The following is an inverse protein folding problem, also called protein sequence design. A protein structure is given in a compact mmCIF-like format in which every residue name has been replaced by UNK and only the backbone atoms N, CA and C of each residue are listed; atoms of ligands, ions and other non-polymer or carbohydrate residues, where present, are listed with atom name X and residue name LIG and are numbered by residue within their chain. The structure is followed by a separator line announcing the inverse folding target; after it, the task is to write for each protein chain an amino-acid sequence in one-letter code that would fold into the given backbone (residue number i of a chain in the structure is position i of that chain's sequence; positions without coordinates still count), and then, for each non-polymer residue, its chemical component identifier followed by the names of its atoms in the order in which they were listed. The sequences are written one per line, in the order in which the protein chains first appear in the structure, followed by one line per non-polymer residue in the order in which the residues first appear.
data_IF_930624013002
#
_entry.id   IF_930624013002
#
_cell.length_a   1.000
_cell.length_b   1.000
_cell.length_c   1.000
_cell.angle_alpha   90.00
_cell.angle_beta   90.00
_cell.angle_gamma   90.00
#
_symmetry.space_group_name_H-M   'P 1'
#
loop_
_entity.id
_entity.type
_entity.pdbx_description
1 polymer ?
#
# COMPACT_ATOMS: atom_id res chain seq x y z
N UNK A 1 -3.86 3.59 16.70
CA UNK A 1 -2.90 2.89 16.58
C UNK A 1 -1.38 3.77 16.35
N UNK A 2 -0.32 3.46 16.65
CA UNK A 2 1.00 3.90 16.56
C UNK A 2 1.23 5.05 15.15
N UNK A 3 1.56 5.89 14.92
CA UNK A 3 1.54 6.61 13.43
C UNK A 3 2.89 6.09 12.88
N UNK A 4 3.42 4.94 12.03
CA UNK A 4 4.06 5.05 11.42
C UNK A 4 5.38 6.05 11.60
N UNK A 5 6.81 5.73 12.06
CA UNK A 5 8.09 6.45 12.08
C UNK A 5 7.83 7.30 10.72
N UNK A 6 8.36 8.23 11.05
CA UNK A 6 8.38 9.50 9.77
C UNK A 6 7.80 10.02 8.86
N UNK A 7 6.17 9.66 9.71
CA UNK A 7 5.30 10.67 9.12
C UNK A 7 4.98 11.70 10.03
N UNK A 8 5.23 13.26 9.16
CA UNK A 8 5.09 14.45 9.71
C UNK A 8 3.73 14.62 10.81
N UNK A 9 4.00 15.38 11.68
CA UNK A 9 2.53 16.32 12.15
C UNK A 9 1.90 16.41 11.01
N UNK A 10 0.86 16.72 11.26
CA UNK A 10 -0.51 17.27 10.23
C UNK A 10 -0.56 18.73 9.95
N UNK A 11 0.20 19.41 10.76
CA UNK A 11 0.02 20.71 11.45
C UNK A 11 2.16 21.24 11.03
N UNK A 12 2.58 20.34 11.26
CA UNK A 12 3.94 20.83 10.47
C UNK A 12 3.88 21.19 8.95
N UNK A 13 4.88 22.47 9.26
CA UNK A 13 4.61 23.48 8.08
C UNK A 13 5.22 22.18 6.92
N UNK A 14 4.76 22.54 5.54
CA UNK A 14 5.00 21.93 4.18
C UNK A 14 6.61 22.54 3.65
N UNK A 15 7.60 21.32 3.12
CA UNK A 15 9.00 21.16 3.11
C UNK A 15 9.09 20.34 2.39
N UNK A 16 9.95 20.37 0.99
CA UNK A 16 10.45 19.30 0.06
C UNK A 16 10.79 18.24 1.17
N UNK A 17 11.57 18.11 2.01
CA UNK A 17 11.72 16.87 3.18
C UNK A 17 10.19 15.94 3.34
N UNK A 18 9.56 17.06 4.49
CA UNK A 18 8.01 16.77 5.05
C UNK A 18 7.54 16.10 4.51
N UNK A 19 7.34 16.16 2.75
CA UNK A 19 6.62 16.05 1.96
C UNK A 19 7.00 14.86 1.63
N UNK A 20 8.05 13.88 1.34
CA UNK A 20 8.92 13.52 1.20
C UNK A 20 8.68 11.87 1.67
N UNK A 21 8.71 12.99 3.29
CA UNK A 21 8.42 12.07 3.86
C UNK A 21 7.16 11.73 4.55
N UNK A 22 6.26 12.10 4.33
CA UNK A 22 4.63 11.88 4.47
C UNK A 22 4.58 10.96 3.34
N UNK A 23 4.76 11.22 2.09
CA UNK A 23 4.71 10.21 0.92
C UNK A 23 5.17 8.66 0.98
N UNK A 24 6.26 8.91 1.57
CA UNK A 24 7.10 7.47 1.87
C UNK A 24 6.64 6.84 3.25
N UNK A 25 6.18 7.36 3.99
CA UNK A 25 5.68 6.65 5.43
C UNK A 25 4.14 6.46 5.15
N UNK A 26 3.26 7.13 4.36
CA UNK A 26 1.90 6.64 3.90
C UNK A 26 2.02 5.20 2.96
N UNK A 27 3.21 5.58 1.98
CA UNK A 27 3.31 4.40 1.06
C UNK A 27 3.75 3.03 1.77
N UNK A 28 4.86 3.28 2.35
CA UNK A 28 4.97 1.96 3.57
C UNK A 28 4.22 1.26 3.77
N UNK A 29 3.22 1.79 4.36
CA UNK A 29 1.82 1.20 5.76
C UNK A 29 0.65 0.61 4.18
N UNK A 30 0.95 0.45 2.88
CA UNK A 30 -0.24 -0.03 1.82
C UNK A 30 0.11 -1.50 1.40
N UNK A 31 -0.87 -2.07 1.22
CA UNK A 31 -1.11 -3.04 0.87
C UNK A 31 -0.01 -4.07 0.86
N UNK A 32 0.74 -3.58 -0.04
CA UNK A 32 1.89 -4.64 -0.75
C UNK A 32 2.96 -3.85 0.02
N UNK A 33 3.13 -3.21 0.95
CA UNK A 33 4.45 -2.88 1.73
C UNK A 33 4.45 -3.65 2.68
N UNK A 34 5.83 -3.35 3.47
CA UNK A 34 6.19 -4.35 4.29
C UNK A 34 5.59 -3.66 5.80
N UNK A 35 4.95 -2.44 6.27
CA UNK A 35 5.18 -1.73 6.88
C UNK A 35 3.20 -1.79 7.57
N UNK A 36 3.13 -2.45 5.94
CA UNK A 36 1.52 -3.34 6.10
C UNK A 36 1.07 -4.30 6.73
N UNK A 37 0.74 -4.87 8.42
CA UNK A 37 0.41 -5.93 9.16
C UNK A 37 -0.85 -6.25 8.17
N UNK A 38 -1.91 -5.95 7.93
CA UNK A 38 -2.91 -5.83 7.20
C UNK A 38 -2.95 -5.32 6.10
N UNK A 39 -4.01 -5.74 5.09
CA UNK A 39 -4.06 -4.87 3.95
C UNK A 39 -5.08 -3.66 3.91
N UNK A 40 -5.86 -3.35 5.42
CA UNK A 40 -6.38 -1.91 5.86
C UNK A 40 -5.31 -1.60 6.47
N UNK A 41 -4.47 -1.37 6.57
CA UNK A 41 -3.59 -0.22 7.82
C UNK A 41 -3.33 0.74 7.56
N UNK A 42 -3.14 0.82 5.82
CA UNK A 42 -3.39 1.96 5.38
C UNK A 42 -4.36 3.32 5.93
N UNK A 43 -5.55 2.56 6.14
CA UNK A 43 -6.48 3.59 6.34
C UNK A 43 -6.87 3.68 7.96
N UNK A 44 -6.23 3.03 8.87
CA UNK A 44 -5.75 3.13 10.11
C UNK A 44 -4.81 4.11 10.07
N UNK A 45 -4.03 4.51 9.67
CA UNK A 45 -2.43 5.38 9.42
C UNK A 45 -3.34 6.58 9.15
N UNK A 46 -3.97 6.37 7.95
CA UNK A 46 -4.94 7.85 7.33
C UNK A 46 -6.17 8.45 8.68
N UNK A 47 -6.26 7.83 9.06
CA UNK A 47 -7.66 8.09 10.39
C UNK A 47 -7.08 8.84 11.27
N UNK A 48 -5.87 8.52 11.88
CA UNK A 48 -5.21 8.60 12.98
C UNK A 48 -4.03 10.19 12.35
N UNK A 49 -3.75 9.91 11.39
CA UNK A 49 -2.78 11.09 10.67
C UNK A 49 -3.81 12.66 10.67
N UNK A 50 -4.87 12.37 10.15
CA UNK A 50 -5.91 13.56 9.09
C UNK A 50 -6.78 14.20 10.21
N UNK A 51 -7.27 13.37 11.35
CA UNK A 51 -7.68 13.50 12.40
C UNK A 51 -9.04 12.45 12.70
N UNK A 52 -8.84 12.32 13.52
CA UNK A 52 -9.51 10.51 13.46
C UNK A 52 -10.83 10.75 13.76
N UNK A 53 -11.60 10.39 12.60
CA UNK A 53 -12.92 10.45 12.35
C UNK A 53 -13.89 8.77 12.98
N UNK A 54 -12.90 8.08 13.10
CA UNK A 54 -13.46 6.78 13.28
C UNK A 54 -14.43 5.95 12.89
N UNK A 55 -15.64 5.27 12.74
CA UNK A 55 -16.61 4.43 11.98
C UNK A 55 -17.55 6.10 11.10
N UNK A 56 -17.26 6.97 11.50
CA UNK A 56 -18.30 7.84 10.99
C UNK A 56 -17.24 8.37 9.70
N UNK A 57 -16.06 8.21 9.54
CA UNK A 57 -14.72 8.80 8.10
C UNK A 57 -15.04 7.64 7.58
N UNK A 58 -14.88 8.40 6.59
CA UNK A 58 -14.40 7.38 4.79
C UNK A 58 -13.53 6.62 5.44
N UNK A 59 -12.08 7.10 5.84
CA UNK A 59 -10.89 5.86 6.19
C UNK A 59 -11.68 4.46 6.91
N UNK A 60 -12.30 4.66 7.82
CA UNK A 60 -12.54 3.41 8.64
C UNK A 60 -13.54 2.58 7.87
N UNK A 61 -14.90 3.49 8.53
CA UNK A 61 -16.43 3.63 8.06
C UNK A 61 -16.60 2.79 6.72
N UNK A 62 -15.77 3.29 5.50
CA UNK A 62 -16.02 2.89 4.62
C UNK A 62 -14.50 2.08 3.45
N UNK A 63 -13.10 2.60 3.70
CA UNK A 63 -12.19 2.29 3.17
C UNK A 63 -11.99 0.76 3.78
N UNK A 64 -11.63 0.97 5.08
CA UNK A 64 -11.17 -0.27 6.11
C UNK A 64 -12.28 -1.41 6.09
N UNK A 65 -13.52 -0.68 5.93
CA UNK A 65 -14.65 -2.00 5.66
C UNK A 65 -14.81 -2.39 4.52
N UNK A 66 -14.76 -1.90 3.51
CA UNK A 66 -14.51 -2.56 2.62
C UNK A 66 -13.90 -3.25 1.88
N UNK A 67 -12.57 -2.74 2.56
CA UNK A 67 -11.05 -3.29 2.07
C UNK A 67 -11.33 -4.50 3.16
N UNK A 68 -11.80 -4.82 4.13
CA UNK A 68 -11.52 -6.31 4.46
C UNK A 68 -12.88 -6.87 3.80
N UNK A 69 -14.18 -6.38 3.42
CA UNK A 69 -15.50 -7.65 2.88
C UNK A 69 -14.44 -7.90 1.54
N UNK A 70 -13.78 -6.85 0.75
CA UNK A 70 -13.17 -7.61 -0.96
C UNK A 70 -12.24 -8.37 -0.69
N UNK A 71 -11.44 -8.00 0.31
CA UNK A 71 -10.04 -8.86 0.81
C UNK A 71 -10.73 -10.45 1.31
N UNK A 72 -11.95 -10.85 2.22
CA UNK A 72 -12.23 -11.93 2.71
C UNK A 72 -13.29 -12.40 2.49
N UNK A 73 -13.37 -11.61 0.83
CA UNK A 73 -14.61 -12.76 0.13
C UNK A 73 -14.46 -13.64 -0.45
N UNK A 74 -14.66 -15.18 0.13
CA UNK A 74 -14.09 -16.65 -0.25
C UNK A 74 -14.40 -17.02 -1.90
N UNK A 75 -15.60 -16.14 -2.86
CA UNK A 75 -15.60 -16.64 -3.63
C UNK A 75 -15.06 -15.61 -4.77
N UNK A 76 -14.62 -14.42 -4.29
CA UNK A 76 -13.63 -13.62 -5.18
C UNK A 76 -12.04 -14.22 -4.91
N UNK A 77 -11.69 -14.73 -4.09
CA UNK A 77 -10.32 -15.61 -3.45
C UNK A 77 -10.17 -16.86 -4.03
N UNK A 78 -10.93 -17.52 -4.42
CA UNK A 78 -10.98 -19.05 -5.31
C UNK A 78 -10.89 -18.66 -6.75
N UNK A 79 -11.06 -17.74 -7.51
CA UNK A 79 -10.97 -17.53 -8.20
C UNK A 79 -9.65 -16.63 -8.97
N UNK A 80 -8.54 -16.99 -9.43
CA UNK A 80 -7.28 -16.21 -9.92
C UNK A 80 -7.18 -14.95 -9.96
N UNK A 81 -8.34 -14.87 -11.12
CA UNK A 81 -8.20 -13.66 -11.93
C UNK A 81 -9.12 -12.06 -10.91
N UNK A 82 -10.23 -12.85 -10.07
CA UNK A 82 -11.04 -11.67 -9.05
C UNK A 82 -10.24 -11.63 -8.18
N UNK A 83 -9.20 -12.39 -7.46
CA UNK A 83 -8.09 -12.18 -6.64
C UNK A 83 -7.57 -11.27 -6.77
N UNK A 84 -6.67 -11.08 -7.82
CA UNK A 84 -5.92 -10.34 -8.72
C UNK A 84 -6.43 -8.94 -8.90
N UNK A 85 -7.67 -9.12 -9.10
CA UNK A 85 -8.26 -7.89 -9.20
C UNK A 85 -8.30 -6.99 -7.52
N UNK A 86 -8.98 -7.89 -7.06
CA UNK A 86 -8.95 -7.09 -5.76
C UNK A 86 -8.09 -6.70 -5.08
N UNK A 87 -6.70 -6.92 -5.05
CA UNK A 87 -5.31 -7.02 -4.99
C UNK A 87 -5.20 -5.35 -5.65
N UNK A 88 -5.11 -5.31 -6.88
CA UNK A 88 -4.49 -4.28 -7.39
C UNK A 88 -5.68 -2.78 -7.95
N UNK A 89 -7.16 -3.31 -7.39
CA UNK A 89 -7.87 -2.14 -7.16
C UNK A 89 -7.52 -1.53 -6.02
N UNK A 90 -7.35 -2.80 -4.87
CA UNK A 90 -7.13 -1.89 -3.43
C UNK A 90 -5.87 -1.19 -3.40
N UNK A 91 -4.74 -1.49 -3.94
CA UNK A 91 -3.86 -0.60 -3.52
C UNK A 91 -3.96 0.54 -4.91
N UNK A 92 -4.45 0.57 -6.16
CA UNK A 92 -5.04 1.69 -6.63
C UNK A 92 -5.89 2.86 -5.87
N UNK A 93 -6.63 2.11 -5.35
CA UNK A 93 -7.06 2.83 -3.96
C UNK A 93 -6.21 3.79 -3.11
N UNK A 94 -5.82 3.00 -2.73
CA UNK A 94 -4.42 3.68 -1.26
C UNK A 94 -4.11 4.20 -2.27
N UNK A 95 -2.96 4.21 -3.12
CA UNK A 95 -2.45 5.28 -4.34
C UNK A 95 -3.16 6.47 -4.11
N UNK A 96 -4.49 6.74 -4.99
CA UNK A 96 -5.14 7.62 -5.08
C UNK A 96 -5.24 8.15 -4.13
N UNK A 97 -5.62 8.09 -2.39
CA UNK A 97 -5.62 8.66 -1.66
C UNK A 97 -4.61 9.42 -0.57
N UNK A 98 -3.34 8.44 -0.87
CA UNK A 98 -2.23 9.23 -0.63
C UNK A 98 -1.93 10.19 -1.49
N UNK A 99 -1.89 10.21 -2.65
CA UNK A 99 -1.47 11.34 -3.93
C UNK A 99 -2.66 12.23 -3.16
N UNK A 100 -3.49 12.17 -3.21
CA UNK A 100 -4.89 13.42 -2.86
C UNK A 100 -4.32 14.10 -1.03
N UNK A 101 -3.95 13.53 -0.40
CA UNK A 101 -3.19 13.88 1.20
C UNK A 101 -2.04 14.48 1.04
N UNK A 102 -1.06 13.91 0.34
CA UNK A 102 0.52 14.18 0.31
C UNK A 102 0.01 15.50 -0.70
N UNK A 103 -0.74 15.78 -1.46
CA UNK A 103 -0.84 16.85 -2.09
C UNK A 103 -1.56 18.18 -1.13
N UNK A 104 -2.56 17.76 -0.34
CA UNK A 104 -2.76 18.59 0.49
C UNK A 104 -2.09 19.22 1.87
N UNK A 105 -1.63 18.17 2.15
CA UNK A 105 -0.33 18.04 3.10
C UNK A 105 0.91 19.81 2.29
N UNK A 106 1.36 19.20 0.80
CA UNK A 106 1.99 20.22 0.34
C UNK A 106 1.70 21.61 0.31
N UNK A 107 0.47 21.55 -0.40
CA UNK A 107 -0.64 22.68 -0.10
C UNK A 107 -0.62 23.69 1.08
N UNK A 108 -0.13 23.26 2.14
CA UNK A 108 -0.09 23.48 3.86
C UNK A 108 -2.03 23.52 4.12
N UNK A 109 -2.81 22.72 3.43
CA UNK A 109 -4.36 22.26 3.71
C UNK A 109 -4.46 21.07 4.24
N UNK A 110 -3.59 20.47 4.80
CA UNK A 110 -4.01 19.37 5.45
C UNK A 110 -4.83 19.52 7.20
N UNK A 111 -4.11 19.92 7.70
CA UNK A 111 -4.61 20.33 8.88
C UNK A 111 -5.95 21.05 8.97
N UNK A 112 -6.45 21.64 7.85
CA UNK A 112 -8.06 21.88 8.07
C UNK A 112 -8.79 21.39 6.67
N UNK A 113 -8.61 20.07 6.37
CA UNK A 113 -9.44 19.04 5.19
C UNK A 113 -10.16 18.50 6.12
N UNK A 114 -11.48 18.80 5.61
CA UNK A 114 -12.55 18.47 6.06
C UNK A 114 -12.46 16.61 5.51
N UNK A 115 -13.57 15.87 6.73
CA UNK A 115 -13.98 14.34 6.42
C UNK A 115 -14.82 14.46 4.80
N UNK A 116 -15.60 15.12 4.37
CA UNK A 116 -16.54 15.23 3.26
C UNK A 116 -15.64 15.44 2.35
N UNK A 117 -14.50 16.15 2.34
CA UNK A 117 -13.28 16.53 0.86
C UNK A 117 -12.68 15.53 0.74
N UNK A 118 -12.33 14.72 1.88
CA UNK A 118 -11.73 13.27 1.65
C UNK A 118 -12.28 12.12 0.65
N UNK A 119 -13.70 11.90 1.44
CA UNK A 119 -14.59 11.24 1.06
C UNK A 119 -14.88 11.57 -0.41
N UNK A 120 -15.29 12.79 -0.87
CA UNK A 120 -15.39 12.97 -2.26
C UNK A 120 -14.24 12.40 -3.24
N UNK A 121 -12.70 12.65 -2.55
CA UNK A 121 -11.58 12.49 -3.46
C UNK A 121 -11.21 10.88 -3.43
N UNK A 122 -12.03 10.36 -2.43
CA UNK A 122 -11.85 9.12 -2.37
C UNK A 122 -12.89 8.34 -3.57
N UNK A 123 -13.87 8.26 -3.49
CA UNK A 123 -15.27 8.51 -3.95
C UNK A 123 -14.94 8.29 -5.80
N UNK A 124 -14.36 9.74 -5.79
CA UNK A 124 -13.89 10.28 -7.38
C UNK A 124 -13.04 9.28 -7.83
N UNK A 125 -11.96 8.67 -7.39
CA UNK A 125 -11.34 7.64 -7.53
C UNK A 125 -11.52 6.31 -8.00
N UNK A 126 -12.79 5.57 -7.47
CA UNK A 126 -13.13 4.69 -7.81
C UNK A 126 -13.26 3.92 -9.42
N UNK A 127 -14.02 4.73 -10.25
CA UNK A 127 -14.25 4.14 -11.31
C UNK A 127 -12.19 4.00 -11.66
N UNK A 128 -11.24 4.90 -12.30
CA UNK A 128 -10.25 4.67 -12.73
C UNK A 128 -9.37 3.54 -11.88
N UNK A 129 -9.77 3.31 -10.24
CA UNK A 129 -9.07 2.09 -9.41
C UNK A 129 -9.76 0.55 -9.95
N UNK A 130 -10.87 0.70 -10.23
CA UNK A 130 -11.53 -0.63 -10.90
C UNK A 130 -11.32 -0.92 -12.24
N UNK A 131 -11.11 0.27 -13.03
CA UNK A 131 -10.64 0.10 -14.78
C UNK A 131 -8.71 -0.51 -14.48
N UNK A 132 -7.98 0.24 -13.73
CA UNK A 132 -6.62 -0.44 -13.73
C UNK A 132 -6.33 -1.51 -12.64
N UNK A 133 -7.73 -2.12 -11.62
CA UNK A 133 -7.37 -3.35 -11.65
C UNK A 133 -8.14 -4.35 -12.10
N UNK A 134 -8.32 -4.11 -13.57
CA UNK A 134 -8.84 -4.64 -14.49
C UNK A 134 -10.12 -5.28 -14.38
N UNK A 135 -11.25 -4.63 -13.87
CA UNK A 135 -12.59 -4.96 -13.68
C UNK A 135 -13.04 -5.67 -14.89
N UNK A 136 -12.64 -5.07 -16.05
CA UNK A 136 -13.30 -5.72 -17.56
C UNK A 136 -12.38 -6.70 -17.65
N UNK A 137 -11.55 -7.32 -17.14
CA UNK A 137 -10.92 -8.98 -17.12
C UNK A 137 -12.03 -9.41 -16.54
N UNK A 138 -12.65 -9.35 -15.19
CA UNK A 138 -13.29 -9.98 -14.58
C UNK A 138 -14.29 -10.48 -15.25
N UNK A 139 -14.75 -9.09 -15.57
CA UNK A 139 -16.50 -9.42 -16.28
C UNK A 139 -16.37 -9.92 -17.46
N UNK A 140 -15.28 -10.17 -18.49
CA UNK A 140 -15.13 -11.56 -19.27
C UNK A 140 -14.95 -12.67 -18.81
N UNK A 141 -14.11 -12.85 -18.02
CA UNK A 141 -13.47 -14.02 -17.82
C UNK A 141 -14.37 -14.72 -16.47
N UNK A 142 -15.18 -14.01 -15.53
CA UNK A 142 -16.14 -14.32 -14.81
C UNK A 142 -17.09 -13.42 -14.09
N UNK A 143 -17.57 -13.28 -15.17
CA UNK A 143 -19.12 -12.52 -15.44
C UNK A 143 -20.10 -12.68 -13.76
N UNK A 144 -19.82 -14.36 -13.49
CA UNK A 144 -20.86 -14.51 -12.48
C UNK A 144 -19.94 -14.15 -11.33
N UNK A 145 -19.03 -13.40 -10.98
CA UNK A 145 -18.21 -13.00 -9.71
C UNK A 145 -19.03 -11.62 -9.69
N UNK A 146 -19.31 -10.75 -10.75
CA UNK A 146 -20.15 -9.21 -11.01
C UNK A 146 -21.00 -8.93 -9.88
N UNK A 147 -21.88 -10.04 -9.77
CA UNK A 147 -22.95 -9.94 -8.77
C UNK A 147 -22.47 -9.81 -7.50
N UNK A 148 -21.39 -10.74 -6.97
CA UNK A 148 -20.56 -10.38 -6.13
C UNK A 148 -19.93 -9.46 -5.07
N UNK A 149 -19.37 -8.47 -6.74
CA UNK A 149 -18.65 -7.25 -6.69
C UNK A 149 -19.54 -5.84 -6.36
N UNK A 150 -20.85 -6.01 -7.06
CA UNK A 150 -21.72 -5.07 -6.95
C UNK A 150 -22.37 -5.28 -5.89
N UNK A 151 -22.66 -6.35 -5.03
CA UNK A 151 -23.41 -6.35 -3.39
C UNK A 151 -22.42 -6.15 -2.71
N UNK A 152 -21.34 -6.28 -2.53
CA UNK A 152 -20.07 -5.56 -1.21
C UNK A 152 -20.53 -4.03 -1.11
N UNK A 153 -21.04 -3.61 -1.78
CA UNK A 153 -21.25 -1.98 -1.25
C UNK A 153 -22.84 -1.48 -1.18
N UNK A 154 -23.59 -2.70 -1.07
CA UNK A 154 -25.14 -2.84 -0.83
C UNK A 154 -25.60 -2.04 0.11
N UNK A 155 -24.85 -1.82 1.48
CA UNK A 155 -25.56 -0.85 2.27
C UNK A 155 -25.53 0.75 2.06
N UNK A 156 -24.44 1.15 0.99
CA UNK A 156 -24.39 2.32 0.79
C UNK A 156 -25.55 2.92 -0.18
N UNK A 157 -26.49 1.70 -0.77
CA UNK A 157 -27.24 2.01 -1.76
C UNK A 157 -28.61 2.69 -1.16
N UNK A 158 -28.92 2.62 0.32
CA UNK A 158 -29.80 3.10 0.81
C UNK A 158 -30.00 4.73 0.87
N UNK A 159 -31.24 5.09 0.04
CA UNK A 159 -31.40 6.27 -0.15
C UNK A 159 -31.47 7.16 0.67
N UNK A 160 -31.83 7.18 2.00
CA UNK A 160 -31.18 7.81 3.38
C UNK A 160 -30.09 7.82 3.70
N UNK A 161 -29.02 7.26 2.81
CA UNK A 161 -27.47 7.08 3.40
C UNK A 161 -26.92 8.63 2.51
N UNK A 162 -25.92 9.13 3.86
CA UNK A 162 -25.28 10.36 3.09
C UNK A 162 -24.31 9.74 1.86
N UNK A 163 -23.95 8.29 1.74
CA UNK A 163 -23.10 8.30 0.09
C UNK A 163 -24.28 7.35 -0.75
N UNK A 164 -25.18 7.92 -0.89
CA UNK A 164 -26.42 7.36 -1.65
C UNK A 164 -25.84 7.43 -3.15
N UNK A 165 -25.54 9.29 -3.39
CA UNK A 165 -25.79 9.45 -4.76
C UNK A 165 -24.06 9.62 -4.99
N UNK A 166 -22.67 9.92 -4.47
CA UNK A 166 -21.55 8.94 -4.83
C UNK A 166 -21.52 7.80 -4.93
N UNK A 167 -22.37 6.95 -4.47
CA UNK A 167 -22.42 5.74 -4.88
C UNK A 167 -22.84 5.27 -6.24
N UNK A 168 -24.17 5.66 -6.58
CA UNK A 168 -24.71 5.98 -7.58
C UNK A 168 -24.42 6.35 -8.77
N UNK A 169 -23.48 7.47 -8.55
CA UNK A 169 -22.37 7.71 -9.87
C UNK A 169 -20.99 7.14 -10.08
N UNK A 170 -20.67 6.44 -9.07
CA UNK A 170 -19.38 5.43 -8.58
C UNK A 170 -19.65 4.07 -9.71
N UNK A 171 -21.39 3.61 -9.53
CA UNK A 171 -21.44 2.40 -10.12
C UNK A 171 -21.99 3.16 -11.65
N UNK A 172 -22.72 3.80 -11.58
CA UNK A 172 -22.63 4.45 -13.05
C UNK A 172 -21.71 4.70 -13.83
N UNK A 173 -20.59 5.36 -13.65
CA UNK A 173 -19.07 5.48 -14.14
C UNK A 173 -18.41 4.20 -14.54
N UNK A 174 -18.48 3.36 -13.80
CA UNK A 174 -17.98 2.26 -13.61
C UNK A 174 -18.53 1.01 -14.31
N UNK A 175 -19.83 1.22 -14.54
CA UNK A 175 -20.78 0.25 -15.57
C UNK A 175 -20.34 1.02 -16.99
N UNK A 176 -20.22 2.36 -17.25
CA UNK A 176 -20.34 2.83 -18.40
C UNK A 176 -19.03 2.23 -19.04
N UNK A 177 -17.93 2.30 -18.09
CA UNK A 177 -16.48 1.91 -19.13
C UNK A 177 -16.81 0.64 -18.90
N UNK A 178 -16.91 -0.11 -17.89
CA UNK A 178 -17.58 -1.97 -17.79
C UNK A 178 -17.99 -2.00 -19.41
N UNK A 179 -19.04 -1.65 -19.48
CA UNK A 179 -20.64 -2.17 -20.65
C UNK A 179 -19.53 -2.15 -21.52
N UNK A 180 -19.51 -0.88 -22.05
CA UNK A 180 -18.70 -0.42 -23.36
C UNK A 180 -17.81 -1.05 -23.72
N UNK A 181 -16.36 -1.61 -22.88
CA UNK A 181 -15.16 -2.26 -23.27
C UNK A 181 -15.53 -3.68 -23.05
N UNK A 182 -16.38 -4.06 -21.94
CA UNK A 182 -16.73 -5.83 -22.13
C UNK A 182 -17.49 -6.35 -23.33
N UNK A 183 -18.41 -5.28 -23.63
CA UNK A 183 -18.98 -5.43 -25.22
C UNK A 183 -17.69 -5.39 -26.67
N UNK A 184 -16.79 -4.17 -26.38
CA UNK A 184 -15.84 -4.29 -27.20
C UNK A 184 -14.74 -5.37 -27.60
N UNK A 185 -14.52 -6.44 -26.18
CA UNK A 185 -13.32 -6.88 -25.80
C UNK A 185 -14.24 -8.33 -25.77
N UNK A 186 -15.59 -8.87 -25.70
CA UNK A 186 -16.55 -9.84 -26.11
C UNK A 186 -16.55 -9.85 -27.63
N UNK A 187 -16.63 -9.03 -28.26
CA UNK A 187 -16.63 -8.85 -29.84
C UNK A 187 -14.89 -9.35 -30.53
N UNK A 188 -14.11 -8.81 -30.06
CA UNK A 188 -12.28 -9.12 -29.63
C UNK A 188 -12.17 -10.63 -29.38
N UNK A 189 -12.81 -11.22 -28.67
CA UNK A 189 -12.78 -12.33 -28.35
C UNK A 189 -13.29 -13.44 -29.47
N UNK A 190 -13.82 -12.87 -30.18
CA UNK A 190 -15.08 -13.77 -31.35
C UNK A 190 -13.87 -13.84 -32.44
N UNK A 191 -12.42 -13.21 -32.54
CA UNK A 191 -11.64 -12.99 -33.63
C UNK A 191 -10.27 -14.46 -33.13
N UNK A 192 -9.86 -15.00 -34.34
CA UNK A 192 -8.67 -16.21 -33.79
C UNK A 192 -8.01 -15.85 -32.53
N UNK A 193 -7.51 -16.68 -31.98
CA UNK A 193 -6.52 -17.03 -30.98
C UNK A 193 -4.99 -16.70 -31.32
N UNK A 194 -5.05 -15.79 -32.45
CA UNK A 194 -3.32 -15.22 -33.20
C UNK A 194 -3.54 -14.01 -32.59
N UNK A 195 -4.59 -13.25 -32.38
CA UNK A 195 -4.56 -11.77 -32.15
C UNK A 195 -3.24 -11.24 -31.29
N UNK A 196 -2.16 -11.53 -30.30
CA UNK A 196 -1.28 -11.04 -29.88
C UNK A 196 -1.34 -10.81 -28.65
N UNK A 197 -2.73 -10.69 -27.75
CA UNK A 197 -3.22 -9.90 -26.91
C UNK A 197 -3.00 -11.35 -25.39
N UNK A 198 -2.85 -12.97 -25.58
CA UNK A 198 -2.62 -13.56 -25.13
C UNK A 198 -0.98 -13.88 -24.71
N UNK A 199 -0.50 -13.78 -25.61
CA UNK A 199 1.41 -13.54 -25.97
C UNK A 199 1.78 -12.14 -25.20
N UNK A 200 1.15 -11.23 -25.31
CA UNK A 200 1.46 -10.01 -24.24
C UNK A 200 0.99 -10.15 -23.24
N UNK A 201 0.05 -10.59 -22.80
CA UNK A 201 -0.16 -11.50 -21.24
C UNK A 201 0.60 -11.92 -20.67
N UNK A 202 1.38 -13.35 -21.24
CA UNK A 202 2.26 -14.15 -20.66
C UNK A 202 3.41 -13.46 -20.87
N UNK A 203 4.01 -12.56 -21.98
CA UNK A 203 5.30 -11.46 -21.77
C UNK A 203 5.44 -11.25 -20.74
N UNK A 204 3.98 -10.21 -19.83
CA UNK A 204 3.95 -9.39 -18.83
C UNK A 204 3.72 -10.35 -17.73
N UNK A 205 3.18 -11.76 -17.70
CA UNK A 205 3.57 -12.52 -16.69
C UNK A 205 5.00 -13.14 -16.52
N UNK A 206 6.03 -13.45 -17.23
CA UNK A 206 6.91 -13.92 -17.42
C UNK A 206 8.05 -12.56 -16.78
N UNK A 207 7.94 -11.45 -17.22
CA UNK A 207 8.55 -10.45 -16.35
C UNK A 207 8.32 -10.21 -15.00
N UNK A 208 6.97 -10.33 -14.76
CA UNK A 208 6.70 -9.77 -13.73
C UNK A 208 7.21 -11.51 -12.82
N UNK A 209 7.35 -12.42 -13.14
CA UNK A 209 8.07 -13.60 -12.38
C UNK A 209 9.57 -13.28 -12.61
N UNK A 210 10.18 -12.60 -13.51
CA UNK A 210 11.81 -12.62 -13.29
C UNK A 210 12.13 -11.56 -11.91
N UNK A 211 11.05 -10.69 -12.37
CA UNK A 211 11.14 -9.24 -10.97
C UNK A 211 11.47 -9.96 -9.37
N UNK A 212 10.10 -10.91 -10.04
CA UNK A 212 9.86 -11.41 -8.22
C UNK A 212 11.33 -12.48 -7.64
N UNK A 213 11.66 -13.56 -8.85
CA UNK A 213 13.00 -14.01 -8.26
C UNK A 213 14.09 -12.71 -8.38
N UNK A 214 14.22 -11.91 -8.75
CA UNK A 214 15.30 -10.82 -8.36
C UNK A 214 15.16 -10.46 -7.11
N UNK A 215 13.66 -10.01 -6.61
CA UNK A 215 13.96 -8.93 -5.45
C UNK A 215 13.78 -10.33 -4.39
N UNK A 216 13.31 -11.44 -4.35
CA UNK A 216 13.54 -12.44 -3.77
C UNK A 216 14.88 -12.76 -3.44
N UNK A 217 15.86 -13.07 -4.42
CA UNK A 217 17.10 -13.07 -4.45
C UNK A 217 18.03 -12.01 -3.46
N UNK A 218 17.89 -10.84 -3.82
CA UNK A 218 18.08 -9.76 -3.12
C UNK A 218 17.99 -9.50 -1.75
N UNK A 219 16.83 -9.87 -1.15
CA UNK A 219 16.23 -9.90 0.43
C UNK A 219 17.01 -11.35 0.87
N UNK A 220 17.39 -12.51 0.42
CA UNK A 220 18.29 -13.24 0.52
C UNK A 220 19.82 -13.30 0.60
N UNK A 221 20.03 -12.92 -0.06
CA UNK A 221 21.25 -12.03 -0.03
C UNK A 221 21.57 -11.05 1.23
N UNK A 222 20.82 -10.07 1.44
CA UNK A 222 20.79 -9.07 2.69
C UNK A 222 20.43 -10.13 3.80
N UNK A 223 19.61 -10.78 4.13
CA UNK A 223 19.48 -11.71 5.41
C UNK A 223 20.74 -12.43 5.74
N UNK A 224 21.39 -13.22 4.49
CA UNK A 224 22.69 -13.81 4.92
C UNK A 224 23.94 -13.07 5.22
N UNK A 225 23.91 -11.59 4.62
CA UNK A 225 24.73 -10.69 5.18
C UNK A 225 24.60 -10.61 6.50
N UNK A 226 23.26 -10.18 6.70
CA UNK A 226 23.14 -9.83 8.42
C UNK A 226 23.74 -10.81 8.95
N UNK A 227 23.09 -12.12 8.76
CA UNK A 227 23.54 -13.47 9.78
C UNK A 227 25.32 -13.32 9.75
N UNK A 228 25.53 -13.18 8.77
CA UNK A 228 27.24 -13.31 9.30
C UNK A 228 27.56 -11.74 9.63
N UNK A 229 26.99 -11.60 9.98
CA UNK A 229 27.80 -9.90 10.91
C UNK A 229 28.25 -8.67 9.30
N UNK A 230 28.03 -9.10 8.43
CA UNK A 230 28.80 -7.42 7.39
C UNK A 230 27.41 -6.66 7.34
N UNK A 231 26.88 -6.34 7.78
CA UNK A 231 25.82 -5.13 8.09
C UNK A 231 26.02 -4.33 9.51
N UNK A 232 26.85 -5.08 10.56
CA UNK A 232 26.87 -4.25 11.95
C UNK A 232 27.43 -2.93 11.82
N UNK A 233 26.12 -2.30 10.60
CA UNK A 233 26.48 -0.64 11.24
C UNK A 233 25.00 -0.39 11.17
N UNK A 234 24.25 0.61 12.21
CA UNK A 234 23.72 1.34 12.43
C UNK A 234 22.72 1.55 11.01
N UNK A 235 23.68 3.03 10.71
CA UNK A 235 23.10 3.32 9.63
C UNK A 235 22.86 2.62 8.36
N UNK A 236 23.83 1.73 7.96
CA UNK A 236 23.45 0.72 7.02
C UNK A 236 22.33 -0.04 7.08
N UNK A 237 22.09 -0.41 8.35
CA UNK A 237 20.63 -1.43 8.69
C UNK A 237 19.44 -0.50 8.53
N UNK A 238 19.43 0.86 8.95
CA UNK A 238 18.60 1.76 8.73
C UNK A 238 17.84 1.97 6.99
N UNK A 239 19.50 1.77 6.15
CA UNK A 239 18.92 2.38 5.12
C UNK A 239 18.51 0.92 4.18
N UNK A 240 18.86 -0.08 4.73
CA UNK A 240 18.11 -1.66 4.25
C UNK A 240 16.42 -1.51 4.56
N UNK A 241 16.39 -1.00 5.57
CA UNK A 241 15.04 -0.44 6.61
C UNK A 241 14.29 0.13 5.60
N UNK A 242 14.59 1.51 5.03
CA UNK A 242 14.12 2.26 4.80
C UNK A 242 14.07 1.73 3.01
N UNK A 243 14.64 1.00 2.45
CA UNK A 243 14.54 0.46 1.34
C UNK A 243 13.32 -0.23 1.51
N UNK A 244 13.41 -1.68 2.06
CA UNK A 244 12.03 -2.64 1.91
C UNK A 244 11.13 -1.94 2.39
N UNK A 245 11.21 -0.63 3.11
CA UNK A 245 9.72 0.14 3.25
C UNK A 245 8.75 0.79 1.98
N UNK A 246 9.99 0.98 1.68
CA UNK A 246 9.49 1.91 0.34
C UNK A 246 9.34 1.15 -1.13
N UNK A 247 9.60 -0.09 -1.30
CA UNK A 247 9.32 -0.87 -2.40
C UNK A 247 8.05 -1.73 -2.48
N UNK A 248 7.12 -0.99 -3.02
CA UNK A 248 6.16 -2.08 -3.29
C UNK A 248 6.34 -3.69 -3.26
N UNK A 249 5.60 -4.98 -3.33
CA UNK A 249 5.89 -6.15 -3.69
C UNK A 249 4.40 -6.82 -4.04
N UNK A 250 4.67 -7.92 -4.83
CA UNK A 250 4.12 -8.14 -5.85
C UNK A 250 3.09 -9.00 -5.12
N UNK A 251 3.23 -9.37 -4.02
CA UNK A 251 1.95 -10.26 -3.17
C UNK A 251 2.21 -10.19 -1.50
N UNK A 252 1.40 -10.66 -0.47
CA UNK A 252 1.16 -10.75 0.63
C UNK A 252 2.80 -11.26 1.12
N UNK A 253 3.02 -12.74 0.75
CA UNK A 253 4.10 -13.32 1.14
C UNK A 253 5.73 -12.68 1.05
N UNK A 254 6.13 -12.18 -0.06
CA UNK A 254 7.07 -11.19 0.07
C UNK A 254 6.75 -10.18 0.64
N UNK A 255 5.77 -9.15 1.03
CA UNK A 255 5.52 -8.30 2.15
C UNK A 255 6.34 -8.65 3.24
N UNK A 256 5.46 -10.08 4.01
CA UNK A 256 5.82 -10.47 5.23
C UNK A 256 7.06 -10.67 5.02
N UNK A 257 7.93 -11.50 4.19
CA UNK A 257 9.62 -11.53 4.18
C UNK A 257 10.53 -10.52 4.13
N UNK A 258 10.24 -9.24 3.84
CA UNK A 258 10.60 -8.05 3.34
C UNK A 258 10.45 -7.36 5.34
N UNK A 259 9.38 -7.46 5.81
CA UNK A 259 8.88 -7.36 7.41
C UNK A 259 9.53 -8.28 8.01
N UNK A 260 9.73 -9.57 7.97
CA UNK A 260 10.68 -10.47 9.03
C UNK A 260 12.36 -9.69 8.96
N UNK A 261 12.72 -9.43 7.87
CA UNK A 261 13.65 -9.21 7.52
C UNK A 261 14.01 -7.69 8.42
N UNK A 262 13.47 -7.03 8.24
CA UNK A 262 12.91 -5.20 9.13
C UNK A 262 12.96 -5.65 10.64
N UNK A 263 12.66 -6.31 10.98
CA UNK A 263 12.23 -6.95 12.26
C UNK A 263 13.86 -7.13 12.92
N UNK A 264 14.55 -8.46 12.04
CA UNK A 264 15.80 -8.93 11.78
C UNK A 264 17.17 -7.67 11.93
N UNK A 265 16.88 -6.79 11.61
CA UNK A 265 17.50 -5.12 11.06
C UNK A 265 17.70 -4.78 12.77
N UNK A 266 16.01 -4.25 12.74
CA UNK A 266 15.88 -3.82 14.41
C UNK A 266 16.42 -4.23 15.51
N UNK A 267 16.40 -5.51 15.44
CA UNK A 267 17.03 -6.53 16.51
C UNK A 267 18.40 -6.48 16.65
N UNK A 268 19.21 -6.19 15.41
CA UNK A 268 20.15 -6.51 15.07
C UNK A 268 20.91 -4.73 15.62
N UNK A 269 20.16 -3.71 15.22
CA UNK A 269 20.54 -2.29 15.54
C UNK A 269 20.73 -2.34 17.27
N UNK A 270 19.74 -2.85 17.87
CA UNK A 270 19.59 -2.74 19.37
C UNK A 270 20.86 -3.44 19.84
N UNK A 271 21.05 -4.58 18.80
CA UNK A 271 22.73 -5.42 19.84
C UNK A 271 23.56 -4.37 19.58
N UNK A 272 24.20 -3.58 18.76
CA UNK A 272 25.03 -3.34 18.22
C UNK A 272 25.00 -1.83 19.27
N UNK A 273 23.78 -1.20 19.14
CA UNK A 273 23.55 0.34 20.03
C UNK A 273 24.16 -0.20 21.29
N UNK A 274 23.75 -1.70 21.88
CA UNK A 274 23.86 -2.11 23.24
C UNK A 274 25.35 -2.17 23.81
N UNK A 275 26.00 -2.71 22.57
CA UNK A 275 27.54 -2.44 22.65
C UNK A 275 28.48 -1.54 22.73
N UNK A 276 28.08 -0.52 21.79
CA UNK A 276 28.21 1.05 21.98
C UNK A 276 28.43 1.30 23.32
N UNK A 277 27.34 1.37 24.07
CA UNK A 277 26.66 1.93 25.24
C UNK A 277 28.23 1.30 25.98
N UNK A 278 27.90 -0.26 26.48
CA UNK A 278 28.83 -0.55 26.95
C UNK A 278 30.45 -0.23 27.23
N UNK A 279 31.09 -0.13 25.63
CA UNK A 279 31.97 0.24 25.73
C UNK A 279 32.46 1.75 26.10
N UNK A 280 31.14 2.96 25.96
CA UNK A 280 31.49 4.07 26.36
C UNK A 280 31.40 4.14 27.74
N UNK A 281 31.30 3.30 28.38
CA UNK A 281 30.92 3.18 29.70
C UNK A 281 32.49 2.75 30.34
N UNK A 282 33.29 2.38 29.62
CA UNK A 282 35.12 2.37 29.60
C UNK A 282 35.28 3.50 29.01
N UNK A 283 35.45 3.62 27.45
CA UNK A 283 35.76 4.63 27.12
C UNK A 283 35.29 5.73 26.68
N UNK A 284 34.78 6.45 27.45
CA UNK A 284 33.53 7.79 27.34
C UNK A 284 34.18 8.62 25.95
N UNK A 285 35.99 9.01 25.95
CA UNK A 285 36.37 9.76 24.64
C UNK A 285 35.37 9.25 23.35
N UNK A 286 35.47 7.74 23.14
CA UNK A 286 34.98 7.14 21.62
C UNK A 286 33.89 7.75 21.17
N UNK A 287 32.64 8.30 22.30
CA UNK A 287 31.59 8.54 21.35
C UNK A 287 31.61 9.69 20.04
N UNK A 288 32.24 10.45 20.16
CA UNK A 288 32.61 11.14 18.90
C UNK A 288 32.41 10.11 17.46
N UNK A 289 33.68 9.09 17.66
CA UNK A 289 34.08 8.44 16.66
C UNK A 289 32.61 7.65 16.55
N UNK A 290 32.14 7.34 17.37
CA UNK A 290 30.71 6.44 17.27
C UNK A 290 29.92 7.25 16.32
N UNK A 291 29.46 8.36 16.78
CA UNK A 291 28.85 9.60 16.44
C UNK A 291 28.81 9.36 15.03
N UNK A 292 30.47 9.66 14.57
CA UNK A 292 31.22 9.48 13.08
C UNK A 292 30.68 8.65 12.07
N UNK A 293 30.95 7.42 12.92
CA UNK A 293 31.49 6.42 11.53
C UNK A 293 30.09 5.50 11.88
N UNK A 294 28.78 5.40 12.51
CA UNK A 294 27.71 5.06 12.73
C UNK A 294 26.72 6.39 13.50
N UNK A 295 26.40 7.15 12.28
CA UNK A 295 24.92 8.02 12.73
C UNK A 295 23.75 7.13 13.25
N UNK A 296 23.14 7.99 14.12
CA UNK A 296 21.92 7.63 14.77
C UNK A 296 22.06 6.62 15.77
N UNK A 297 23.37 5.90 16.13
CA UNK A 297 23.55 4.76 17.21
C UNK A 297 22.74 4.60 18.17
N UNK A 298 23.02 6.02 18.81
CA UNK A 298 21.99 6.47 20.15
C UNK A 298 20.64 6.40 20.21
N UNK A 299 19.93 6.10 18.98
CA UNK A 299 18.40 5.75 19.16
C UNK A 299 17.95 4.68 19.88
N UNK A 300 18.68 3.61 19.42
CA UNK A 300 18.47 1.88 19.61
C UNK A 300 19.24 1.41 20.90
#
# INVERSE_FOLDING_TARGET
MALPRGLPAKNTPPTPATIEAARSALTGVMANHAGAEQPWTFYEVVDEWIGPWGNAGYPIGYGKYYCQAFWTNEKLRRNTTTRAWVWRTMIALQESLRDFLVRQYAAGRLARISEAEVRAAAFASHASAYDRGGLTLVALIAPELIPTIASIPSREFDPRGANFWPTVDQVLESLGFGVHRAMAVGLASLMPAHSGFLSNAYRADQRRMAEIRNRMGTIARVRSQLEAGRLDRVSVLNAVTARLLSIPFPDRQMARVARDLIADCNARKRVIASRYRRELQVHPEWRANYNRVDPGWSEW
#
